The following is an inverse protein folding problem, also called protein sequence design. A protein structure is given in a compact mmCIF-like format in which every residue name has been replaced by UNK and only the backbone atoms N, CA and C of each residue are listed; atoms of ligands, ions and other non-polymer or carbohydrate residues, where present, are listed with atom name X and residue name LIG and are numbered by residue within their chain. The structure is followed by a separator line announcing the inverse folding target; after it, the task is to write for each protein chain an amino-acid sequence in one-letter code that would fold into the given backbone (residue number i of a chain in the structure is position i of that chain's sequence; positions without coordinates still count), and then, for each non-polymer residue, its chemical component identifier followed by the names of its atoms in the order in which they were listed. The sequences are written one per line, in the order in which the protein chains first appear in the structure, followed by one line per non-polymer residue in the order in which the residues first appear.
data_IF_064952565507
#
_entry.id   IF_064952565507
#
_cell.length_a   1.000
_cell.length_b   1.000
_cell.length_c   1.000
_cell.angle_alpha   90.00
_cell.angle_beta   90.00
_cell.angle_gamma   90.00
#
_symmetry.space_group_name_H-M   'P 1'
#
loop_
_entity.id
_entity.type
_entity.pdbx_description
1 polymer ?
#
# COMPACT_ATOMS: atom_id res chain seq x y z
N UNK A 1 -9.49 8.45 -5.25
CA UNK A 1 -9.28 7.60 -4.26
C UNK A 1 -10.09 7.69 -2.39
N UNK A 2 -10.23 6.90 -2.02
CA UNK A 2 -10.78 7.26 -0.38
C UNK A 2 -9.75 6.30 0.09
N UNK A 3 -9.30 6.96 1.03
CA UNK A 3 -8.20 6.13 2.10
C UNK A 3 -9.05 5.76 3.15
N UNK A 4 -8.29 4.66 3.92
CA UNK A 4 -8.70 3.79 5.16
C UNK A 4 -7.90 3.92 6.15
N UNK A 5 -7.91 3.61 7.46
CA UNK A 5 -6.85 3.33 8.41
C UNK A 5 -6.43 2.14 8.03
N UNK A 6 -6.63 1.20 7.29
CA UNK A 6 -6.36 -0.42 7.32
C UNK A 6 -6.17 -1.21 8.51
N UNK A 7 -5.36 -2.35 8.57
CA UNK A 7 -5.19 -3.14 9.68
C UNK A 7 -3.54 -3.69 9.32
N UNK A 8 -2.79 -3.22 10.79
CA UNK A 8 -1.51 -3.76 11.32
C UNK A 8 -0.94 -5.02 10.32
N UNK A 9 -2.00 -6.31 10.09
CA UNK A 9 -1.61 -7.20 9.93
C UNK A 9 -3.00 -8.18 8.93
N UNK A 10 -2.82 -8.85 8.09
CA UNK A 10 -1.08 -9.38 7.85
C UNK A 10 -0.32 -8.64 6.99
N UNK A 11 1.03 -8.74 7.20
CA UNK A 11 1.85 -8.16 6.70
C UNK A 11 1.53 -8.12 4.46
N UNK A 12 2.11 -7.24 4.28
CA UNK A 12 1.92 -7.33 2.32
C UNK A 12 0.95 -6.79 2.16
N UNK A 13 0.49 -6.91 0.97
CA UNK A 13 -0.53 -6.85 0.63
C UNK A 13 -1.77 -7.24 0.47
N UNK A 14 -2.85 -7.40 1.05
CA UNK A 14 -4.01 -8.37 0.83
C UNK A 14 -5.70 -7.48 0.31
N UNK A 15 -5.91 -8.14 -0.33
CA UNK A 15 -8.07 -7.72 -1.09
C UNK A 15 -8.56 -7.84 -0.33
N UNK A 16 -9.63 -7.74 0.32
CA UNK A 16 -10.45 -7.59 1.39
C UNK A 16 -11.40 -7.72 0.54
N UNK A 17 -11.95 -7.86 -0.50
CA UNK A 17 -13.18 -7.77 -1.29
C UNK A 17 -13.60 -6.05 -1.37
N UNK A 18 -13.40 -5.26 -0.93
CA UNK A 18 -13.71 -3.79 -0.85
C UNK A 18 -13.10 -3.11 -1.34
N UNK A 19 -11.38 -3.34 -1.09
CA UNK A 19 -10.21 -2.68 -1.02
C UNK A 19 -8.75 -3.83 -1.16
N UNK A 20 -7.62 -2.88 -1.20
CA UNK A 20 -6.27 -3.54 -1.00
C UNK A 20 -5.99 -3.00 0.61
N UNK A 21 -5.96 -3.41 1.51
CA UNK A 21 -5.23 -3.69 2.85
C UNK A 21 -3.69 -3.61 2.41
N UNK A 22 -2.58 -2.72 3.15
CA UNK A 22 -1.45 -2.77 2.85
C UNK A 22 -0.64 -2.45 4.46
N UNK A 23 -0.19 -3.56 4.55
CA UNK A 23 0.77 -3.13 6.02
C UNK A 23 2.33 -3.67 5.77
N UNK A 24 3.36 -2.81 5.98
CA UNK A 24 4.59 -2.90 5.89
C UNK A 24 5.19 -2.90 7.40
N UNK A 25 6.32 -3.58 7.77
CA UNK A 25 7.41 -2.99 8.85
C UNK A 25 8.27 -2.64 8.85
N UNK A 26 8.81 -1.57 9.48
CA UNK A 26 9.79 -1.05 9.29
C UNK A 26 10.55 -0.82 11.02
N UNK A 27 11.88 -0.88 11.09
CA UNK A 27 12.30 -0.79 12.39
C UNK A 27 12.73 0.47 12.70
N UNK A 28 13.05 0.92 11.74
CA UNK A 28 13.61 2.26 11.56
C UNK A 28 13.00 3.56 10.49
N UNK A 29 12.66 2.94 9.86
CA UNK A 29 11.89 3.98 8.44
C UNK A 29 11.11 5.52 9.58
N UNK A 30 11.39 5.90 9.10
CA UNK A 30 10.86 7.68 9.63
C UNK A 30 9.55 8.27 8.98
N UNK A 31 9.20 7.90 7.49
CA UNK A 31 8.06 7.72 6.83
C UNK A 31 8.30 6.73 5.91
N UNK A 32 7.30 6.58 5.37
CA UNK A 32 6.59 5.55 4.48
C UNK A 32 5.56 6.11 3.38
N UNK A 33 5.79 5.93 2.31
CA UNK A 33 4.92 6.50 0.99
C UNK A 33 4.58 4.92 0.00
N UNK A 34 3.11 4.93 -0.61
CA UNK A 34 2.73 4.21 -1.17
C UNK A 34 2.37 4.50 -2.16
N UNK A 35 3.34 4.27 -3.38
CA UNK A 35 3.57 4.19 -5.14
C UNK A 35 2.37 3.46 -5.83
N UNK A 36 1.22 3.94 -6.74
CA UNK A 36 0.28 2.62 -7.43
C UNK A 36 0.88 3.65 -8.52
N UNK A 37 1.03 2.91 -9.01
CA UNK A 37 1.22 2.63 -10.92
C UNK A 37 -0.05 2.23 -11.76
N UNK A 38 -0.25 2.72 -12.50
CA UNK A 38 -1.44 2.55 -13.46
C UNK A 38 -1.21 1.37 -14.37
N UNK A 39 -0.66 0.88 -14.72
CA UNK A 39 0.46 -0.27 -15.59
C UNK A 39 1.92 -0.82 -14.92
N UNK A 40 1.80 -2.17 -15.65
CA UNK A 40 3.59 -2.64 -15.52
C UNK A 40 4.57 -1.97 -15.87
N UNK A 41 4.40 -1.18 -17.67
CA UNK A 41 5.20 -0.55 -17.70
C UNK A 41 5.81 1.59 -17.59
N UNK A 42 4.45 1.45 -16.67
CA UNK A 42 4.63 3.41 -16.27
C UNK A 42 6.10 3.42 -15.31
N UNK A 43 6.54 4.07 -15.58
CA UNK A 43 7.65 4.61 -15.37
C UNK A 43 7.66 5.97 -14.01
N UNK A 44 6.00 5.98 -13.61
CA UNK A 44 6.05 7.55 -12.65
C UNK A 44 4.69 6.89 -11.92
N UNK A 45 4.15 6.96 -10.79
CA UNK A 45 3.20 6.84 -9.69
C UNK A 45 2.22 7.81 -10.45
N UNK A 46 1.27 7.51 -10.06
CA UNK A 46 -0.70 8.14 -10.54
C UNK A 46 -0.45 9.37 -9.43
#
# INVERSE_FOLDING_TARGET
MRVWPGRSNPLGATWDGRGVNIALYSENATRVELCLFDSADATRES
#
